data_IF_969079143084
#
_entry.id   IF_969079143084
#
_cell.length_a   1.000
_cell.length_b   1.000
_cell.length_c   1.000
_cell.angle_alpha   90.00
_cell.angle_beta   90.00
_cell.angle_gamma   90.00
#
_symmetry.space_group_name_H-M   'P 1'
#
loop_
_entity.id
_entity.type
_entity.pdbx_description
1 polymer ?
#
# COMPACT_ATOMS: atom_id res chain seq x y z
N UNK A 1 -18.16 47.87 -25.69
CA UNK A 1 -18.11 48.06 -24.31
C UNK A 1 -17.80 46.29 -24.62
N UNK A 2 -16.51 46.23 -23.72
CA UNK A 2 -16.01 44.43 -23.11
C UNK A 2 -16.51 44.15 -22.17
N UNK A 3 -17.21 43.22 -22.20
CA UNK A 3 -17.18 42.44 -20.91
C UNK A 3 -16.34 40.92 -20.66
N UNK A 4 -15.24 40.84 -20.03
CA UNK A 4 -15.24 39.41 -19.12
C UNK A 4 -15.67 39.20 -18.14
N UNK A 5 -15.33 38.32 -17.00
CA UNK A 5 -15.66 37.16 -16.93
C UNK A 5 -16.34 36.65 -15.96
N UNK A 6 -17.74 35.86 -15.90
CA UNK A 6 -18.44 35.01 -14.56
C UNK A 6 -17.54 34.04 -14.47
N UNK A 7 -16.57 34.13 -13.77
CA UNK A 7 -15.76 33.48 -13.07
C UNK A 7 -16.51 32.50 -11.79
N UNK A 8 -17.41 31.36 -11.73
CA UNK A 8 -18.03 30.29 -10.80
C UNK A 8 -16.60 29.37 -10.56
N UNK A 9 -16.34 30.11 -9.31
CA UNK A 9 -15.19 29.53 -8.55
C UNK A 9 -16.22 28.42 -7.30
N UNK A 10 -16.31 27.55 -8.30
CA UNK A 10 -16.78 26.04 -7.38
C UNK A 10 -15.85 26.01 -5.74
N UNK A 11 -16.91 26.32 -4.35
CA UNK A 11 -16.12 25.92 -3.44
C UNK A 11 -15.96 24.51 -3.31
N UNK A 12 -14.84 23.60 -3.20
CA UNK A 12 -14.28 22.54 -2.68
C UNK A 12 -13.84 22.53 -1.30
N UNK A 13 -15.39 22.24 -0.67
CA UNK A 13 -15.22 21.50 0.61
C UNK A 13 -13.99 20.79 0.93
N UNK A 14 -12.76 21.27 1.52
CA UNK A 14 -11.53 20.87 2.22
C UNK A 14 -12.25 19.96 2.76
N UNK A 15 -12.26 18.80 3.31
CA UNK A 15 -12.19 17.33 3.77
C UNK A 15 -11.34 17.37 4.75
N UNK A 16 -11.24 17.99 5.85
CA UNK A 16 -10.19 18.59 7.13
C UNK A 16 -9.45 17.03 7.56
N UNK A 17 -8.03 16.89 6.85
CA UNK A 17 -7.14 15.84 7.01
C UNK A 17 -6.96 16.00 8.58
N UNK A 18 -7.39 14.67 9.13
CA UNK A 18 -7.13 15.23 11.00
C UNK A 18 -5.13 14.58 10.93
N UNK A 19 -4.80 15.94 11.18
CA UNK A 19 -3.37 15.90 11.29
C UNK A 19 -2.74 14.84 12.30
N UNK A 20 -1.30 14.80 11.50
CA UNK A 20 -0.80 13.47 12.65
C UNK A 20 -0.22 14.13 14.14
N UNK A 21 -0.65 13.57 14.79
CA UNK A 21 -0.58 13.83 16.37
C UNK A 21 0.75 14.06 16.55
N UNK A 22 0.90 15.55 16.99
CA UNK A 22 2.48 15.82 17.11
C UNK A 22 2.25 15.94 18.65
N UNK A 23 3.21 16.53 19.53
CA UNK A 23 3.58 16.56 20.91
C UNK A 23 2.49 17.10 21.59
N UNK A 24 2.32 19.12 20.78
CA UNK A 24 1.12 19.57 21.36
C UNK A 24 -0.12 19.28 21.25
N UNK A 25 -0.34 18.42 20.30
CA UNK A 25 -1.69 18.09 19.75
C UNK A 25 -2.20 17.12 20.95
N UNK A 26 -1.47 16.21 21.43
CA UNK A 26 -1.57 15.37 22.83
C UNK A 26 -1.52 15.78 24.13
N UNK A 27 -0.81 17.28 24.16
CA UNK A 27 -0.78 18.59 25.24
C UNK A 27 -2.26 18.87 25.13
N UNK A 28 -2.82 19.40 24.16
CA UNK A 28 -4.00 20.32 23.86
C UNK A 28 -4.95 19.47 24.15
N UNK A 29 -4.70 17.91 24.05
CA UNK A 29 -6.32 16.96 23.81
C UNK A 29 -6.46 16.96 25.88
N UNK A 30 -5.28 16.78 26.34
CA UNK A 30 -5.69 16.48 27.61
C UNK A 30 -5.75 17.77 28.47
N UNK A 31 -5.14 18.93 28.23
CA UNK A 31 -5.45 20.28 28.95
C UNK A 31 -6.77 20.61 28.88
N UNK A 32 -7.33 20.41 27.01
CA UNK A 32 -8.32 20.73 26.67
C UNK A 32 -9.46 19.80 27.57
N UNK A 33 -9.26 18.99 27.88
CA UNK A 33 -10.39 17.71 28.82
C UNK A 33 -10.23 18.65 30.27
N UNK A 34 -9.37 18.66 30.72
CA UNK A 34 -9.39 19.24 32.24
C UNK A 34 -10.17 20.96 31.93
N UNK A 35 -9.82 21.71 31.45
CA UNK A 35 -10.15 23.41 30.97
C UNK A 35 -11.79 23.34 30.86
N UNK A 36 -12.09 22.02 30.08
CA UNK A 36 -13.67 21.89 29.61
C UNK A 36 -14.31 21.27 30.90
N UNK A 37 -13.69 20.48 31.75
CA UNK A 37 -14.42 19.96 33.20
C UNK A 37 -14.82 21.33 34.24
N UNK A 38 -13.81 21.69 34.13
CA UNK A 38 -13.62 23.28 35.61
C UNK A 38 -13.93 24.01 34.92
N UNK A 39 -14.53 24.55 33.71
CA UNK A 39 -15.02 25.97 32.62
C UNK A 39 -15.60 24.93 32.02
N UNK A 40 -16.93 24.91 31.92
CA UNK A 40 -18.13 24.42 30.71
C UNK A 40 -18.86 25.42 29.62
N UNK A 41 -18.30 27.22 30.13
CA UNK A 41 -19.01 28.16 29.38
C UNK A 41 -18.04 28.30 28.10
N UNK A 42 -16.64 28.34 28.54
CA UNK A 42 -15.75 28.73 27.45
C UNK A 42 -15.45 28.07 25.89
N UNK A 43 -15.46 28.78 25.01
CA UNK A 43 -15.85 28.82 23.63
C UNK A 43 -14.02 27.97 23.65
N UNK A 44 -14.35 26.55 22.35
CA UNK A 44 -13.07 26.08 22.16
C UNK A 44 -12.17 27.16 21.46
N UNK A 45 -12.24 28.08 20.56
CA UNK A 45 -11.33 29.00 20.40
C UNK A 45 -9.86 29.43 21.62
N UNK A 46 -11.00 29.80 22.44
CA UNK A 46 -10.55 30.25 23.71
C UNK A 46 -9.25 29.69 24.54
N UNK A 47 -9.55 28.60 24.44
CA UNK A 47 -8.80 27.31 25.24
C UNK A 47 -7.73 27.15 24.68
N UNK A 48 -8.10 27.11 23.27
CA UNK A 48 -6.94 26.73 22.37
C UNK A 48 -5.63 27.62 22.45
N UNK A 49 -6.21 29.22 22.71
CA UNK A 49 -5.57 30.31 22.44
C UNK A 49 -4.64 30.01 23.96
N UNK A 50 -5.54 29.82 25.39
CA UNK A 50 -4.84 29.88 26.87
C UNK A 50 -3.74 28.71 26.61
N UNK A 51 -4.00 27.65 26.01
CA UNK A 51 -3.18 26.15 26.28
C UNK A 51 -2.04 26.06 25.05
N UNK A 52 -1.81 27.34 24.06
CA UNK A 52 -1.08 27.34 23.37
C UNK A 52 -0.01 28.25 24.24
N UNK A 53 -0.73 29.21 24.78
CA UNK A 53 0.75 30.40 25.42
C UNK A 53 1.26 29.09 26.91
N UNK A 54 0.65 28.36 27.01
CA UNK A 54 0.80 27.47 28.49
C UNK A 54 1.94 26.92 28.06
N UNK A 55 1.73 25.92 26.72
CA UNK A 55 2.79 25.22 26.18
C UNK A 55 3.96 26.18 25.99
N UNK A 56 3.93 27.64 25.18
CA UNK A 56 5.40 28.36 24.89
C UNK A 56 6.33 28.09 26.14
N UNK A 57 5.04 28.51 27.58
CA UNK A 57 5.95 28.48 28.57
C UNK A 57 6.54 27.56 29.66
N UNK A 58 5.99 26.61 29.15
CA UNK A 58 6.47 25.48 29.50
C UNK A 58 7.64 24.87 29.07
N UNK A 59 8.14 23.82 30.41
CA UNK A 59 9.63 24.06 29.75
C UNK A 59 9.99 22.49 29.05
N UNK A 60 11.50 22.41 28.48
CA UNK A 60 11.88 21.35 27.99
C UNK A 60 11.60 19.94 28.85
N UNK A 61 12.05 19.80 29.66
CA UNK A 61 11.41 18.75 30.62
C UNK A 61 10.38 17.93 30.87
N UNK A 62 9.18 18.95 30.79
CA UNK A 62 7.64 18.97 30.63
C UNK A 62 7.51 18.14 29.41
N UNK A 63 7.88 19.54 28.16
CA UNK A 63 7.26 18.73 27.07
C UNK A 63 7.78 17.77 26.50
N UNK A 64 9.23 17.00 27.48
CA UNK A 64 9.62 15.63 27.42
C UNK A 64 8.59 14.59 27.19
N UNK A 65 7.59 14.28 28.38
CA UNK A 65 6.96 13.03 27.70
C UNK A 65 5.80 13.05 27.03
N UNK A 66 5.50 14.12 26.13
CA UNK A 66 4.46 14.58 24.94
C UNK A 66 4.84 14.29 23.78
N UNK A 67 6.72 15.06 23.82
CA UNK A 67 7.51 13.96 22.64
C UNK A 67 7.86 12.82 22.43
N UNK A 68 7.95 11.67 23.71
CA UNK A 68 8.36 10.47 23.63
C UNK A 68 6.89 9.76 23.39
N UNK A 69 5.58 10.39 23.34
CA UNK A 69 4.62 9.57 23.22
C UNK A 69 4.58 9.98 21.48
N UNK A 70 4.41 10.84 21.05
CA UNK A 70 4.10 11.24 19.62
C UNK A 70 5.19 10.88 18.61
N UNK A 71 6.70 10.68 19.08
CA UNK A 71 7.44 9.47 18.41
C UNK A 71 6.88 8.49 18.46
N UNK A 72 6.46 7.47 20.03
CA UNK A 72 5.90 6.24 19.84
C UNK A 72 5.17 5.93 19.12
N UNK A 73 3.69 7.15 18.72
CA UNK A 73 2.61 7.26 18.13
C UNK A 73 2.91 7.12 16.39
N UNK A 74 4.02 7.71 15.88
CA UNK A 74 4.33 7.97 14.97
C UNK A 74 4.98 6.51 14.34
N UNK A 75 6.28 5.93 15.53
CA UNK A 75 6.15 4.88 15.17
C UNK A 75 5.55 3.47 14.85
N UNK A 76 4.67 3.62 15.80
CA UNK A 76 3.46 2.42 15.68
C UNK A 76 2.32 2.77 14.30
N UNK A 77 2.65 3.94 14.19
CA UNK A 77 1.60 4.03 12.66
C UNK A 77 2.40 4.19 11.32
N UNK A 78 3.69 4.28 11.58
CA UNK A 78 4.24 3.61 10.36
C UNK A 78 5.10 2.42 10.91
N UNK A 79 5.06 1.55 11.53
CA UNK A 79 5.43 0.40 12.08
C UNK A 79 6.14 -0.82 11.07
N UNK A 80 6.78 -0.02 9.88
CA UNK A 80 7.63 -0.09 9.64
C UNK A 80 8.53 1.00 9.03
N UNK A 81 9.90 0.95 9.23
CA UNK A 81 10.72 1.77 8.79
C UNK A 81 10.33 2.38 7.45
N UNK A 82 10.53 3.58 6.77
CA UNK A 82 10.68 4.07 5.66
C UNK A 82 11.78 2.97 5.10
N UNK A 83 12.16 2.21 4.91
CA UNK A 83 12.75 1.24 3.38
C UNK A 83 11.86 2.61 2.44
N UNK A 84 12.48 3.35 2.06
CA UNK A 84 12.53 4.03 0.58
C UNK A 84 12.83 2.60 -0.07
N UNK A 85 11.75 1.31 -0.72
CA UNK A 85 11.59 0.49 -1.08
C UNK A 85 11.23 1.23 -2.42
N UNK A 86 12.75 1.69 -2.84
CA UNK A 86 12.98 1.93 -4.32
C UNK A 86 12.44 0.59 -5.05
N UNK A 87 11.40 0.48 -5.53
CA UNK A 87 11.21 -1.02 -6.11
C UNK A 87 12.33 -0.53 -7.92
N UNK A 88 12.95 -1.35 -8.03
CA UNK A 88 13.74 -1.85 -9.31
C UNK A 88 12.78 -2.54 -10.62
N UNK A 89 12.60 -1.89 -11.37
CA UNK A 89 12.11 -3.16 -12.82
C UNK A 89 12.96 -4.14 -12.96
N UNK A 90 12.47 -4.94 -13.54
CA UNK A 90 13.57 -5.79 -13.90
C UNK A 90 14.48 -5.75 -14.80
N UNK A 91 14.68 -4.26 -15.59
CA UNK A 91 15.57 -3.80 -16.19
C UNK A 91 16.32 -2.59 -15.47
N UNK A 92 16.55 -3.07 -14.28
CA UNK A 92 17.37 -2.39 -13.33
C UNK A 92 16.86 -0.90 -13.50
N UNK A 93 16.05 0.00 -13.69
CA UNK A 93 14.91 1.30 -13.35
C UNK A 93 14.87 1.86 -12.40
N UNK A 94 14.48 2.56 -11.54
CA UNK A 94 14.23 2.75 -10.21
C UNK A 94 12.79 3.24 -10.83
N UNK A 95 11.43 2.23 -10.31
CA UNK A 95 10.40 2.16 -10.14
C UNK A 95 9.82 3.14 -9.81
N UNK A 96 9.57 4.96 -10.39
CA UNK A 96 9.13 5.56 -9.76
C UNK A 96 7.99 5.49 -8.71
N UNK A 97 8.24 5.98 -7.36
CA UNK A 97 7.01 5.97 -6.08
C UNK A 97 5.76 6.36 -6.74
N UNK A 98 5.90 7.90 -7.36
CA UNK A 98 4.85 8.39 -8.18
C UNK A 98 4.37 8.18 -8.95
N UNK A 99 4.73 6.77 -9.80
CA UNK A 99 3.98 6.35 -10.78
C UNK A 99 3.31 4.71 -10.05
N UNK A 100 3.73 4.58 -8.79
CA UNK A 100 3.72 3.54 -8.33
C UNK A 100 1.76 3.98 -7.75
N UNK A 101 2.19 5.32 -7.22
CA UNK A 101 1.36 5.95 -6.36
C UNK A 101 -0.01 6.38 -7.21
N UNK A 102 0.20 6.77 -8.46
CA UNK A 102 -0.54 7.21 -9.40
C UNK A 102 -1.53 6.24 -9.80
N UNK A 103 -1.06 4.73 -10.47
CA UNK A 103 -1.72 3.50 -10.74
C UNK A 103 -2.44 2.80 -9.39
N UNK A 104 -2.20 3.34 -8.22
CA UNK A 104 -2.99 2.66 -6.55
C UNK A 104 -4.07 3.98 -6.79
N UNK A 105 -3.86 4.74 -7.15
CA UNK A 105 -5.00 5.78 -6.92
C UNK A 105 -5.71 5.40 -8.29
N UNK A 106 -5.35 5.47 -9.14
CA UNK A 106 -6.35 5.13 -10.51
C UNK A 106 -6.93 3.74 -10.45
N UNK A 107 -6.10 2.85 -9.86
CA UNK A 107 -7.06 1.42 -9.13
C UNK A 107 -7.84 2.07 -8.35
N UNK A 108 -7.88 2.36 -7.28
CA UNK A 108 -8.76 2.52 -6.27
C UNK A 108 -9.81 3.68 -6.71
N UNK A 109 -9.65 4.40 -8.20
CA UNK A 109 -10.51 5.17 -8.56
C UNK A 109 -11.79 4.43 -9.26
N UNK A 110 -10.53 3.62 -10.21
CA UNK A 110 -11.78 2.70 -10.78
C UNK A 110 -12.89 1.37 -10.31
N UNK A 111 -12.16 0.87 -9.01
CA UNK A 111 -12.82 -0.06 -7.96
C UNK A 111 -13.66 0.52 -8.16
N UNK A 112 -13.38 2.10 -7.19
CA UNK A 112 -14.69 3.02 -6.27
C UNK A 112 -16.13 3.10 -7.48
N UNK A 113 -15.98 3.32 -8.86
CA UNK A 113 -16.50 3.67 -10.10
C UNK A 113 -17.22 1.98 -10.08
N UNK A 114 -16.63 1.37 -10.42
CA UNK A 114 -17.08 -0.18 -10.84
C UNK A 114 -18.30 -0.78 -10.13
N UNK A 115 -17.98 -0.25 -8.28
CA UNK A 115 -18.84 -0.65 -7.33
C UNK A 115 -19.95 0.02 -7.13
N UNK A 116 -20.08 1.48 -8.15
CA UNK A 116 -21.17 2.03 -7.62
C UNK A 116 -21.92 1.91 -8.85
N UNK A 117 -22.46 0.35 -9.62
CA UNK A 117 -23.37 0.49 -10.56
C UNK A 117 -24.05 -0.92 -10.02
N UNK A 118 -25.34 -0.99 -9.84
CA UNK A 118 -25.62 -2.11 -8.33
C UNK A 118 -25.98 -3.55 -9.12
N UNK A 119 -25.33 -3.71 -10.02
CA UNK A 119 -24.70 -5.59 -10.62
C UNK A 119 -23.68 -5.19 -11.04
N UNK A 120 -22.83 -4.10 -10.92
CA UNK A 120 -21.14 -3.87 -11.59
C UNK A 120 -20.17 -4.66 -10.63
N UNK A 121 -20.51 -4.65 -9.30
CA UNK A 121 -19.30 -5.57 -8.41
C UNK A 121 -19.43 -6.90 -8.51
N UNK A 122 -20.48 -7.07 -8.65
CA UNK A 122 -20.60 -9.04 -7.84
C UNK A 122 -20.31 -9.66 -9.44
N UNK A 123 -21.37 -9.16 -10.23
CA UNK A 123 -20.72 -10.46 -11.28
C UNK A 123 -19.22 -10.26 -11.95
N UNK A 124 -18.77 -9.18 -11.62
CA UNK A 124 -17.77 -8.61 -12.63
C UNK A 124 -16.17 -9.62 -12.19
N UNK A 125 -15.65 -10.11 -13.40
CA UNK A 125 -14.55 -11.13 -12.38
C UNK A 125 -13.16 -10.15 -12.57
N UNK A 126 -12.77 -10.47 -11.09
CA UNK A 126 -11.30 -10.14 -10.41
C UNK A 126 -10.16 -11.30 -11.33
N UNK A 127 -9.01 -10.64 -11.03
CA UNK A 127 -8.32 -11.26 -11.72
C UNK A 127 -7.12 -11.22 -10.58
N UNK A 128 -6.33 -12.08 -9.69
CA UNK A 128 -6.04 -12.13 -8.23
C UNK A 128 -4.55 -12.88 -8.58
N UNK A 129 -3.30 -11.90 -8.43
CA UNK A 129 -2.24 -13.16 -8.82
C UNK A 129 -1.31 -12.71 -7.44
N UNK A 130 -0.65 -13.34 -6.94
CA UNK A 130 0.15 -13.50 -5.89
C UNK A 130 1.61 -14.19 -6.12
N UNK A 131 2.92 -13.89 -5.98
CA UNK A 131 4.00 -14.40 -6.50
C UNK A 131 4.84 -14.83 -5.03
N UNK A 132 5.47 -16.26 -5.25
CA UNK A 132 6.91 -16.46 -3.96
C UNK A 132 7.92 -16.27 -4.19
N UNK A 133 8.75 -15.90 -3.29
CA UNK A 133 10.21 -15.60 -4.32
C UNK A 133 10.84 -16.71 -2.97
N UNK A 134 11.94 -17.11 -3.50
CA UNK A 134 13.47 -17.69 -2.78
C UNK A 134 14.18 -16.93 -1.27
N UNK A 135 14.10 -15.77 -1.77
CA UNK A 135 14.41 -14.67 -0.10
C UNK A 135 13.80 -13.49 -0.33
N UNK A 136 13.72 -13.09 1.04
CA UNK A 136 13.11 -11.28 0.57
C UNK A 136 14.85 -10.64 1.27
N UNK A 137 15.62 -10.25 0.25
CA UNK A 137 16.45 -9.70 0.77
C UNK A 137 16.17 -8.40 0.78
N UNK A 138 16.53 -7.19 1.86
CA UNK A 138 16.35 -6.25 1.89
C UNK A 138 17.28 -4.99 0.76
N UNK A 139 18.32 -5.93 0.01
CA UNK A 139 18.71 -5.19 -0.74
C UNK A 139 18.64 -5.21 -2.41
N UNK A 140 19.01 -4.33 -3.38
CA UNK A 140 18.75 -3.98 -4.22
C UNK A 140 18.86 -5.52 -5.80
N UNK A 141 19.48 -6.26 -4.91
CA UNK A 141 19.47 -7.27 -6.43
C UNK A 141 18.25 -7.82 -6.51
N UNK A 142 16.64 -7.68 -6.39
CA UNK A 142 15.59 -7.93 -6.49
C UNK A 142 15.01 -9.19 -5.95
N UNK A 143 13.82 -9.70 -6.11
CA UNK A 143 12.94 -10.42 -5.95
C UNK A 143 13.31 -11.23 -6.91
N UNK A 144 14.20 -12.72 -6.64
CA UNK A 144 13.69 -14.12 -7.79
C UNK A 144 12.66 -14.81 -7.25
N UNK A 145 11.40 -15.03 -8.17
CA UNK A 145 10.37 -16.09 -7.71
C UNK A 145 10.76 -17.35 -7.98
N UNK A 146 9.79 -17.82 -7.13
CA UNK A 146 10.05 -19.67 -7.28
C UNK A 146 8.39 -20.11 -7.76
N UNK A 147 7.70 -19.19 -7.44
CA UNK A 147 6.28 -19.56 -7.59
C UNK A 147 5.33 -18.49 -8.26
N UNK A 148 4.33 -18.40 -8.83
CA UNK A 148 3.40 -17.52 -9.32
C UNK A 148 1.90 -18.33 -9.29
N UNK A 149 0.55 -17.53 -8.75
CA UNK A 149 -0.29 -18.02 -9.07
C UNK A 149 -1.14 -16.47 -9.38
N UNK A 150 -2.22 -17.01 -10.47
CA UNK A 150 -3.32 -16.14 -10.73
C UNK A 150 -4.59 -17.03 -10.86
N UNK A 151 -5.68 -16.04 -10.39
CA UNK A 151 -6.76 -16.58 -10.13
C UNK A 151 -7.85 -15.61 -10.63
N UNK A 152 -9.14 -16.32 -11.14
CA UNK A 152 -10.41 -15.59 -11.56
C UNK A 152 -11.46 -15.42 -10.65
N UNK A 153 -11.90 -14.54 -10.02
CA UNK A 153 -12.39 -14.97 -8.87
C UNK A 153 -13.69 -13.97 -9.07
N UNK A 154 -14.92 -13.86 -9.08
CA UNK A 154 -16.05 -13.28 -9.10
C UNK A 154 -16.81 -13.40 -7.88
N UNK A 155 -17.95 -12.10 -7.01
CA UNK A 155 -18.37 -12.37 -6.12
C UNK A 155 -19.79 -13.56 -6.20
N UNK A 156 -20.18 -13.29 -7.33
CA UNK A 156 -21.02 -14.16 -7.82
C UNK A 156 -21.43 -15.42 -7.86
N UNK A 157 -20.07 -16.35 -8.25
CA UNK A 157 -19.52 -17.35 -8.79
C UNK A 157 -18.26 -18.09 -7.80
N UNK A 158 -17.38 -17.01 -7.07
CA UNK A 158 -16.55 -17.50 -6.62
C UNK A 158 -14.88 -17.44 -7.24
N UNK A 159 -14.53 -18.57 -7.16
CA UNK A 159 -13.13 -19.10 -7.98
C UNK A 159 -13.91 -19.50 -9.38
N UNK A 160 -13.49 -19.11 -10.00
CA UNK A 160 -14.15 -19.33 -11.85
C UNK A 160 -12.53 -20.09 -12.33
N UNK A 161 -11.28 -19.42 -12.01
CA UNK A 161 -10.48 -20.54 -12.85
C UNK A 161 -8.98 -20.54 -11.86
N UNK A 162 -7.86 -21.24 -12.13
CA UNK A 162 -6.71 -20.58 -11.82
C UNK A 162 -5.92 -20.96 -12.66
N UNK A 163 -4.65 -20.57 -12.77
CA UNK A 163 -3.40 -20.41 -13.54
C UNK A 163 -2.32 -20.50 -12.24
N UNK A 164 -1.50 -21.49 -12.99
CA UNK A 164 -0.50 -21.48 -11.59
C UNK A 164 0.93 -22.11 -12.09
N UNK A 165 1.84 -21.74 -11.91
CA UNK A 165 2.91 -22.41 -12.33
C UNK A 165 4.15 -22.39 -10.98
N UNK A 166 5.15 -22.91 -11.04
CA UNK A 166 6.78 -22.46 -10.49
C UNK A 166 7.77 -22.34 -11.51
N UNK A 167 8.34 -21.32 -11.05
CA UNK A 167 9.28 -20.80 -11.61
C UNK A 167 11.02 -21.24 -10.98
N UNK A 168 11.64 -21.29 -11.94
CA UNK A 168 13.15 -21.78 -11.97
C UNK A 168 14.03 -20.35 -11.37
N UNK A 169 14.68 -19.86 -10.39
CA UNK A 169 14.70 -18.98 -10.06
C UNK A 169 16.03 -18.56 -10.39
N UNK A 170 17.02 -19.47 -11.26
CA UNK A 170 18.25 -19.53 -11.91
C UNK A 170 19.06 -19.55 -10.63
N UNK A 171 20.49 -19.05 -11.14
CA UNK A 171 21.45 -19.51 -10.14
C UNK A 171 21.35 -18.58 -9.01
N UNK A 172 21.45 -19.26 -7.55
CA UNK A 172 21.60 -19.01 -6.73
C UNK A 172 22.80 -18.15 -6.39
N UNK A 173 23.17 -17.19 -5.46
CA UNK A 173 24.14 -16.45 -5.30
C UNK A 173 25.18 -17.27 -4.06
N UNK A 174 26.20 -17.01 -4.43
CA UNK A 174 26.89 -17.89 -3.25
C UNK A 174 27.08 -17.37 -1.92
N UNK A 175 26.73 -18.38 -0.92
CA UNK A 175 27.09 -17.60 0.34
C UNK A 175 25.44 -17.59 0.66
N UNK A 176 24.09 -17.43 0.08
CA UNK A 176 22.84 -17.33 0.43
C UNK A 176 22.02 -18.98 0.71
N UNK A 177 22.80 -20.47 0.69
CA UNK A 177 21.75 -21.22 0.46
C UNK A 177 21.59 -21.69 1.89
N UNK A 178 21.88 -21.21 2.61
CA UNK A 178 21.62 -21.31 4.53
C UNK A 178 20.19 -20.76 4.37
N UNK A 179 20.26 -19.59 4.16
CA UNK A 179 18.92 -18.82 4.24
C UNK A 179 18.06 -19.30 3.29
N UNK A 180 18.26 -19.59 2.20
CA UNK A 180 16.86 -19.93 1.08
C UNK A 180 16.77 -21.27 1.78
N UNK A 181 17.14 -22.10 2.24
CA UNK A 181 16.65 -23.07 3.28
C UNK A 181 15.85 -22.76 3.85
N UNK A 182 16.56 -22.03 4.83
CA UNK A 182 15.92 -21.24 6.29
C UNK A 182 14.48 -20.74 5.84
N UNK A 183 14.26 -19.95 4.63
CA UNK A 183 13.14 -19.55 3.98
C UNK A 183 12.13 -20.59 3.48
N UNK A 184 12.52 -21.25 2.88
CA UNK A 184 11.79 -21.92 2.25
C UNK A 184 11.09 -22.91 2.91
N UNK A 185 11.45 -23.33 3.66
CA UNK A 185 10.87 -24.35 5.29
C UNK A 185 10.07 -23.65 6.16
N UNK A 186 10.61 -22.13 6.18
CA UNK A 186 9.22 -21.45 6.85
C UNK A 186 8.34 -20.79 6.05
N UNK A 187 8.50 -21.06 4.78
CA UNK A 187 7.64 -19.81 3.92
C UNK A 187 6.65 -20.63 3.19
N UNK A 188 7.65 -20.80 1.58
CA UNK A 188 6.75 -21.66 0.80
C UNK A 188 6.94 -23.29 0.34
N UNK A 189 8.11 -23.96 1.34
CA UNK A 189 8.77 -25.16 1.55
C UNK A 189 9.18 -25.74 0.21
N UNK A 190 9.53 -25.46 -0.61
CA UNK A 190 10.15 -25.49 -2.17
C UNK A 190 11.77 -25.67 -2.01
N UNK A 191 11.73 -27.16 -2.08
CA UNK A 191 13.47 -27.35 -2.03
C UNK A 191 14.53 -26.62 -3.06
N UNK A 192 15.23 -26.42 -2.86
CA UNK A 192 16.42 -26.25 -4.10
C UNK A 192 16.57 -27.43 -5.48
N UNK A 193 16.47 -28.87 -5.15
CA UNK A 193 16.60 -29.71 -5.56
C UNK A 193 15.22 -29.52 -7.16
N UNK A 194 14.17 -29.25 -6.31
CA UNK A 194 13.13 -28.68 -7.02
C UNK A 194 13.23 -28.48 -8.49
N UNK A 195 13.88 -27.05 -8.49
CA UNK A 195 14.02 -25.99 -9.16
C UNK A 195 14.70 -26.21 -10.36
N UNK A 196 15.19 -27.47 -10.88
CA UNK A 196 15.56 -28.16 -11.80
C UNK A 196 14.59 -28.31 -12.49
N UNK A 197 13.26 -28.43 -12.65
CA UNK A 197 12.21 -29.30 -13.18
C UNK A 197 11.25 -28.02 -13.50
N UNK A 198 11.65 -26.61 -12.64
CA UNK A 198 10.85 -25.64 -12.80
C UNK A 198 10.85 -25.42 -14.44
N UNK A 199 9.82 -24.38 -14.86
CA UNK A 199 9.84 -23.46 -15.78
C UNK A 199 10.79 -22.62 -15.89
N UNK A 200 11.81 -22.50 -16.77
CA UNK A 200 13.08 -21.32 -16.88
C UNK A 200 12.43 -20.08 -18.35
N UNK A 201 11.58 -20.83 -19.01
CA UNK A 201 10.79 -19.31 -20.17
C UNK A 201 9.80 -18.86 -19.47
N UNK A 202 10.60 -17.91 -19.13
CA UNK A 202 9.31 -16.99 -18.79
C UNK A 202 8.29 -16.17 -19.84
N UNK A 203 8.96 -16.14 -21.60
CA UNK A 203 8.03 -15.80 -22.19
C UNK A 203 6.82 -16.66 -22.57
N UNK A 204 7.04 -18.26 -22.42
CA UNK A 204 6.15 -18.88 -22.20
C UNK A 204 4.70 -19.21 -20.92
N UNK A 205 5.55 -18.59 -19.69
CA UNK A 205 4.70 -18.10 -18.73
C UNK A 205 3.82 -16.99 -18.84
N UNK A 206 4.30 -16.21 -19.64
CA UNK A 206 3.66 -14.79 -19.52
C UNK A 206 2.87 -14.87 -20.85
N UNK A 207 3.13 -15.34 -22.22
CA UNK A 207 2.10 -15.59 -23.18
C UNK A 207 0.69 -16.60 -22.82
N UNK A 208 1.06 -17.52 -21.65
CA UNK A 208 0.25 -18.54 -20.70
C UNK A 208 -0.96 -17.25 -20.04
N UNK A 209 -0.18 -16.71 -18.81
CA UNK A 209 -1.08 -15.96 -18.49
C UNK A 209 -1.53 -14.89 -19.20
N UNK A 210 -1.28 -14.33 -19.94
CA UNK A 210 -2.04 -13.10 -21.19
C UNK A 210 -3.19 -13.93 -21.68
N UNK A 211 -3.19 -15.37 -22.19
CA UNK A 211 -3.98 -16.43 -22.95
C UNK A 211 -5.48 -17.01 -21.70
N UNK A 212 -4.80 -16.56 -20.09
CA UNK A 212 -5.76 -16.79 -19.00
C UNK A 212 -6.29 -15.66 -18.92
N UNK A 213 -5.94 -14.45 -19.01
CA UNK A 213 -6.27 -12.96 -18.81
C UNK A 213 -6.98 -12.47 -19.48
N UNK A 214 -6.70 -12.71 -20.71
CA UNK A 214 -7.86 -12.32 -21.92
C UNK A 214 -8.90 -12.80 -21.63
N UNK A 215 -10.22 -12.58 -21.61
CA UNK A 215 -11.32 -12.96 -21.60
C UNK A 215 -11.77 -12.74 -23.09
N UNK A 216 -12.58 -13.63 -23.70
CA UNK A 216 -13.80 -13.93 -24.82
C UNK A 216 -13.97 -12.44 -25.70
N UNK A 217 -14.17 -11.74 -24.84
CA UNK A 217 -15.01 -10.31 -24.91
C UNK A 217 -13.82 -9.11 -25.51
N UNK A 218 -13.77 -8.88 -26.60
CA UNK A 218 -13.50 -7.61 -27.48
C UNK A 218 -12.69 -6.59 -26.13
N UNK A 219 -12.54 -6.74 -25.38
CA UNK A 219 -11.88 -5.46 -24.64
C UNK A 219 -10.74 -4.65 -25.28
N UNK A 220 -10.54 -3.55 -25.92
CA UNK A 220 -9.44 -3.11 -26.16
C UNK A 220 -8.07 -2.55 -24.69
N UNK A 221 -8.40 -3.13 -23.94
CA UNK A 221 -7.41 -3.04 -22.48
C UNK A 221 -7.28 -4.57 -21.86
N UNK A 222 -6.36 -4.86 -21.65
CA UNK A 222 -6.15 -5.84 -20.25
C UNK A 222 -6.91 -5.74 -19.31
N UNK A 223 -7.48 -6.46 -18.74
CA UNK A 223 -7.85 -6.44 -17.43
C UNK A 223 -6.66 -5.95 -15.83
N UNK A 224 -7.07 -5.37 -14.72
CA UNK A 224 -6.11 -4.73 -13.63
C UNK A 224 -6.30 -6.63 -13.15
N UNK A 225 -4.63 -6.73 -12.59
CA UNK A 225 -4.41 -7.73 -11.82
C UNK A 225 -4.16 -6.96 -10.61
N UNK A 226 -4.94 -7.65 -9.81
CA UNK A 226 -4.64 -7.61 -8.08
C UNK A 226 -3.85 -8.68 -7.25
N UNK A 227 -2.47 -7.38 -6.83
CA UNK A 227 -1.97 -7.86 -5.73
C UNK A 227 -1.59 -7.61 -4.39
N UNK A 228 -1.29 -8.28 -3.40
CA UNK A 228 -1.27 -7.65 -2.13
C UNK A 228 0.34 -7.53 -1.85
N UNK A 229 0.37 -5.86 -1.74
CA UNK A 229 2.07 -5.75 -1.41
C UNK A 229 2.34 -5.91 -0.12
#
# INVERSE_FOLDING_TARGET
MLSSPASNVAEISRKNKKSPQNAFSLYLHQEFLKLRKTDKTLQKSDIITVVYNKWKVLDSDEKRPYEVEAKLLKAKKYGGAQVDSTHVSLDGQLVNDELSKQRRFEGSKHFTQMWSVPEGGASTVYHIISFQSIYELPNEEGYKPCEVACVKYSLKRGVIGQWHRFINPGKIELGLRAEIKCYSETYHRISEEMYKQFCSRYTAMWMELLSFVEDEADSESLPPLLCMV
#
